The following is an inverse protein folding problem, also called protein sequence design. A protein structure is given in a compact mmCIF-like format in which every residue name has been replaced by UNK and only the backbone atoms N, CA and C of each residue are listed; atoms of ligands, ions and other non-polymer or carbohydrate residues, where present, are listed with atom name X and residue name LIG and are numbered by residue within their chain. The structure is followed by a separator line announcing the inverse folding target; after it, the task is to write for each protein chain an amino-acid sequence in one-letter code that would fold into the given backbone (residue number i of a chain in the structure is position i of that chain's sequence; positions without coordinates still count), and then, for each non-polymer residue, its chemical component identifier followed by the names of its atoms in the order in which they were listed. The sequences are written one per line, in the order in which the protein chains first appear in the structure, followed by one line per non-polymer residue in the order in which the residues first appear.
data_IF_518914951478
#
_entry.id   IF_518914951478
#
_cell.length_a   1.000
_cell.length_b   1.000
_cell.length_c   1.000
_cell.angle_alpha   90.00
_cell.angle_beta   90.00
_cell.angle_gamma   90.00
#
_symmetry.space_group_name_H-M   'P 1'
#
loop_
_entity.id
_entity.type
_entity.pdbx_description
1 polymer ?
#
# COMPACT_ATOMS: atom_id res chain seq x y z
N UNK A 1 10.56 7.19 -26.55
CA UNK A 1 9.91 7.74 -26.19
C UNK A 1 10.49 8.00 -24.47
N UNK A 2 10.83 9.21 -24.29
CA UNK A 2 10.96 9.11 -22.50
C UNK A 2 9.86 9.88 -22.28
N UNK A 3 9.37 8.53 -21.51
CA UNK A 3 8.35 9.66 -20.52
C UNK A 3 9.43 10.22 -19.29
N UNK A 4 9.10 11.48 -19.21
CA UNK A 4 9.66 12.25 -18.51
C UNK A 4 8.52 11.99 -16.81
N UNK A 5 9.10 10.94 -16.10
CA UNK A 5 8.24 10.82 -14.50
C UNK A 5 8.84 11.86 -14.18
N UNK A 6 8.20 13.13 -14.19
CA UNK A 6 7.81 14.25 -13.00
C UNK A 6 7.30 13.81 -11.99
N UNK A 7 8.69 12.82 -10.94
CA UNK A 7 8.09 12.76 -9.75
C UNK A 7 8.25 14.19 -8.62
N UNK A 8 7.52 13.91 -8.03
CA UNK A 8 7.10 14.88 -6.99
C UNK A 8 8.63 14.59 -6.00
N UNK A 9 9.44 15.73 -5.80
CA UNK A 9 10.29 15.29 -4.65
C UNK A 9 10.07 15.65 -3.31
N UNK A 10 9.93 14.83 -2.84
CA UNK A 10 9.50 14.66 -1.24
C UNK A 10 11.27 14.96 -0.77
N UNK A 11 10.86 16.18 0.02
CA UNK A 11 11.90 16.47 1.16
C UNK A 11 12.08 16.39 2.37
N UNK A 12 10.76 16.08 2.95
CA UNK A 12 10.86 15.86 4.51
C UNK A 12 10.89 14.36 4.70
N UNK A 13 11.96 13.94 5.73
CA UNK A 13 12.44 12.63 5.58
C UNK A 13 11.51 11.72 6.22
N UNK A 14 11.07 12.02 7.10
CA UNK A 14 9.75 11.36 8.07
C UNK A 14 8.52 11.11 6.59
N UNK A 15 8.43 11.95 5.62
CA UNK A 15 7.35 11.10 4.62
C UNK A 15 7.96 10.55 3.70
N UNK A 16 9.41 9.96 3.87
CA UNK A 16 10.09 9.43 3.12
C UNK A 16 10.15 7.69 3.47
N UNK A 17 10.17 8.38 4.75
CA UNK A 17 10.51 6.84 5.62
C UNK A 17 8.74 5.98 5.79
N UNK A 18 8.23 6.63 6.08
CA UNK A 18 6.73 6.65 5.91
C UNK A 18 6.24 5.65 4.66
N UNK A 19 6.34 6.22 3.13
CA UNK A 19 5.92 5.63 2.08
C UNK A 19 7.01 4.62 2.06
N UNK A 20 8.26 4.02 2.47
CA UNK A 20 8.65 3.19 2.14
C UNK A 20 8.55 2.23 3.23
N UNK A 21 8.71 2.59 4.57
CA UNK A 21 7.64 1.16 5.07
C UNK A 21 6.77 0.66 4.17
N UNK A 22 5.78 1.25 4.22
CA UNK A 22 4.41 0.58 3.32
C UNK A 22 4.83 -0.25 2.59
N UNK A 23 5.88 0.33 1.48
CA UNK A 23 6.24 -0.18 0.10
C UNK A 23 7.29 -1.38 0.28
N UNK A 24 7.61 -1.47 1.46
CA UNK A 24 8.64 -2.50 2.00
C UNK A 24 8.26 -3.48 2.60
N UNK A 25 7.14 -3.41 3.32
CA UNK A 25 6.23 -4.51 3.94
C UNK A 25 5.24 -6.04 2.52
N UNK A 26 5.27 -6.62 2.37
CA UNK A 26 4.81 -7.73 1.53
C UNK A 26 3.50 -7.35 1.84
N UNK A 27 2.87 -7.61 2.97
CA UNK A 27 1.50 -6.88 2.99
C UNK A 27 0.69 -5.54 2.66
N UNK A 28 1.63 -4.73 2.91
CA UNK A 28 0.91 -3.48 2.68
C UNK A 28 0.85 -3.19 1.34
N UNK A 29 1.87 -3.71 0.34
CA UNK A 29 1.85 -3.48 -0.70
C UNK A 29 0.75 -4.30 -1.80
N UNK A 30 0.35 -5.91 -0.91
CA UNK A 30 -0.40 -6.61 -1.65
C UNK A 30 -1.77 -5.69 -1.68
N UNK A 31 -1.96 -5.41 -0.15
CA UNK A 31 -3.34 -4.47 0.45
C UNK A 31 -3.59 -3.03 -1.05
N UNK A 32 -2.70 -2.48 -1.44
CA UNK A 32 -2.57 -1.25 -1.93
C UNK A 32 -2.73 -2.00 -3.25
N UNK A 33 -2.13 -2.55 -3.89
CA UNK A 33 -2.71 -2.94 -5.45
C UNK A 33 -3.87 -3.73 -5.44
N UNK A 34 -4.42 -3.96 -4.32
CA UNK A 34 -5.64 -4.64 -4.69
C UNK A 34 -6.84 -3.51 -4.31
N UNK A 35 -6.43 -2.33 -2.99
CA UNK A 35 -7.23 -1.04 -3.08
C UNK A 35 -7.25 -0.29 -4.10
N UNK A 36 -6.44 -0.05 -4.92
CA UNK A 36 -5.84 1.12 -6.25
C UNK A 36 -7.07 1.67 -7.18
N UNK A 37 -7.82 0.07 -7.37
CA UNK A 37 -9.37 0.57 -8.40
C UNK A 37 -10.39 0.83 -7.70
N UNK A 38 -10.41 0.02 -6.49
CA UNK A 38 -11.98 0.68 -5.67
C UNK A 38 -11.88 0.34 -4.69
N UNK A 39 -12.60 1.19 -3.37
CA UNK A 39 -12.38 0.99 -2.38
C UNK A 39 -13.13 -0.23 -2.19
N UNK A 40 -12.22 -1.24 -0.66
CA UNK A 40 -12.88 -2.50 -0.44
C UNK A 40 -13.04 -3.04 1.13
N UNK A 41 -13.49 -3.92 1.50
CA UNK A 41 -14.01 -3.99 2.79
C UNK A 41 -12.60 -5.02 3.29
N UNK A 42 -12.36 -4.96 4.65
CA UNK A 42 -11.14 -6.19 5.17
C UNK A 42 -11.71 -7.25 4.77
N UNK A 43 -12.74 -7.45 4.77
CA UNK A 43 -13.11 -8.93 4.35
C UNK A 43 -12.47 -9.30 2.83
N UNK A 44 -12.98 -8.21 2.31
CA UNK A 44 -12.94 -8.33 0.61
C UNK A 44 -11.17 -8.59 0.12
N UNK A 45 -10.44 -7.42 1.21
CA UNK A 45 -8.84 -7.61 0.84
C UNK A 45 -8.33 -9.08 1.59
N UNK A 46 -8.94 -9.53 2.42
CA UNK A 46 -8.38 -10.75 3.03
C UNK A 46 -8.43 -11.85 2.41
N UNK A 47 -9.94 -11.92 1.15
CA UNK A 47 -10.42 -13.12 0.64
C UNK A 47 -9.42 -13.23 -1.01
N UNK A 48 -8.88 -11.78 -1.50
CA UNK A 48 -8.35 -11.70 -2.92
C UNK A 48 -7.00 -12.10 -2.66
N UNK A 49 -6.65 -11.36 -1.35
CA UNK A 49 -5.16 -11.60 -1.00
C UNK A 49 -4.71 -12.64 -0.52
N UNK A 50 -5.45 -13.69 -0.15
CA UNK A 50 -5.29 -14.83 0.82
C UNK A 50 -4.76 -14.63 2.52
N UNK A 51 -4.61 -13.34 2.96
CA UNK A 51 -4.13 -12.40 3.45
C UNK A 51 -5.09 -12.56 4.91
N UNK A 52 -4.88 -13.36 6.14
CA UNK A 52 -5.72 -13.23 7.65
C UNK A 52 -6.51 -12.10 7.83
N UNK A 53 -7.58 -11.69 7.88
CA UNK A 53 -8.40 -10.81 8.21
C UNK A 53 -7.92 -9.92 9.16
N UNK A 54 -7.20 -10.47 10.68
CA UNK A 54 -6.35 -10.22 11.85
C UNK A 54 -5.53 -9.13 11.20
N UNK A 55 -4.88 -9.96 10.04
CA UNK A 55 -3.14 -9.37 9.48
C UNK A 55 -3.90 -7.91 8.83
N UNK A 56 -4.75 -8.12 7.97
CA UNK A 56 -5.23 -7.29 7.46
C UNK A 56 -6.16 -5.94 8.00
N UNK A 57 -6.71 -6.01 9.27
CA UNK A 57 -7.28 -5.61 10.58
C UNK A 57 -6.06 -4.55 10.85
N UNK A 58 -4.47 -5.25 11.31
CA UNK A 58 -3.47 -4.69 11.81
C UNK A 58 -2.83 -3.69 10.71
N UNK A 59 -2.86 -3.87 9.83
CA UNK A 59 -2.40 -3.42 8.74
C UNK A 59 -2.79 -1.61 8.38
N UNK A 60 -4.28 -1.83 8.57
CA UNK A 60 -5.01 -0.51 8.51
C UNK A 60 -5.62 0.41 9.22
N UNK A 61 -4.41 -0.01 10.46
CA UNK A 61 -4.51 1.01 11.59
C UNK A 61 -3.29 1.70 11.42
#
# INVERSE_FOLDING_TARGET
MQALISGRKIEDDSRKDAILEVVSDKYGRAILEKTMGKPKSAIEISAETKIQISTVYRRLQ
#
